data_IF_031449888008
#
_entry.id   IF_031449888008
#
_cell.length_a   1.000
_cell.length_b   1.000
_cell.length_c   1.000
_cell.angle_alpha   90.00
_cell.angle_beta   90.00
_cell.angle_gamma   90.00
#
_symmetry.space_group_name_H-M   'P 1'
#
loop_
_entity.id
_entity.type
_entity.pdbx_description
1 polymer ?
#
# COMPACT_ATOMS: atom_id res chain seq x y z
N UNK A 1 -21.89 3.74 33.40
CA UNK A 1 -21.98 3.32 32.07
C UNK A 1 -20.78 4.42 31.38
N UNK A 2 -21.26 5.80 31.53
CA UNK A 2 -20.53 6.99 30.58
C UNK A 2 -18.93 7.42 30.60
N UNK A 3 -18.40 6.92 31.75
CA UNK A 3 -16.93 6.93 32.12
C UNK A 3 -15.84 6.13 31.35
N UNK A 4 -16.32 4.42 31.07
CA UNK A 4 -15.69 3.37 30.80
C UNK A 4 -15.31 4.19 29.17
N UNK A 5 -16.60 4.46 28.46
CA UNK A 5 -17.07 4.78 27.37
C UNK A 5 -15.79 5.79 26.53
N UNK A 6 -15.57 6.74 27.40
CA UNK A 6 -15.13 8.20 27.63
C UNK A 6 -13.11 7.61 27.22
N UNK A 7 -12.80 6.70 28.24
CA UNK A 7 -11.26 6.35 28.28
C UNK A 7 -11.05 5.92 27.30
N UNK A 8 -12.03 4.30 26.89
CA UNK A 8 -11.75 3.88 25.40
C UNK A 8 -11.32 4.43 24.19
N UNK A 9 -12.17 5.81 24.46
CA UNK A 9 -12.22 6.25 22.99
C UNK A 9 -10.81 7.13 23.12
N UNK A 10 -10.36 7.52 24.60
CA UNK A 10 -9.32 8.52 24.29
C UNK A 10 -7.85 7.09 24.41
N UNK A 11 -8.08 6.31 24.75
CA UNK A 11 -7.00 4.76 24.71
C UNK A 11 -7.17 4.49 23.14
N UNK A 12 -7.97 4.50 22.41
CA UNK A 12 -7.92 4.50 20.66
C UNK A 12 -7.24 5.46 19.85
N UNK A 13 -7.79 6.67 20.55
CA UNK A 13 -7.28 7.90 19.58
C UNK A 13 -5.68 8.23 20.38
N UNK A 14 -5.69 7.65 21.17
CA UNK A 14 -3.74 7.42 21.59
C UNK A 14 -2.83 6.27 21.01
N UNK A 15 -3.92 5.58 20.88
CA UNK A 15 -3.24 3.70 20.12
C UNK A 15 -3.40 3.94 19.18
N UNK A 16 -4.15 4.45 18.08
CA UNK A 16 -4.07 4.58 16.55
C UNK A 16 -3.42 5.86 16.01
N UNK A 17 -2.82 7.43 16.89
CA UNK A 17 -1.59 7.90 16.73
C UNK A 17 -0.53 7.42 17.25
N UNK A 18 -0.30 6.04 18.25
CA UNK A 18 0.81 5.64 18.83
C UNK A 18 1.30 4.59 17.20
N UNK A 19 0.28 3.78 16.84
CA UNK A 19 0.07 3.34 15.64
C UNK A 19 0.48 3.61 14.21
N UNK A 20 0.19 4.50 14.33
CA UNK A 20 0.51 5.06 12.84
C UNK A 20 1.54 5.92 12.95
N UNK A 21 2.09 6.67 13.85
CA UNK A 21 3.58 6.96 14.11
C UNK A 21 4.18 6.18 14.00
N UNK A 22 4.26 4.85 14.78
CA UNK A 22 4.73 4.08 14.78
C UNK A 22 5.25 3.25 12.95
N UNK A 23 4.21 2.93 12.24
CA UNK A 23 4.40 2.69 11.08
C UNK A 23 4.96 3.96 10.27
N UNK A 24 4.77 5.30 10.17
CA UNK A 24 5.54 6.59 9.72
C UNK A 24 6.78 6.12 10.27
N UNK A 25 7.41 6.13 11.70
CA UNK A 25 8.67 5.60 11.34
C UNK A 25 9.42 4.44 10.81
N UNK A 26 8.58 3.31 10.72
CA UNK A 26 9.33 2.22 9.97
C UNK A 26 9.42 3.05 8.81
N UNK A 27 8.58 3.49 7.99
CA UNK A 27 8.46 4.25 6.75
C UNK A 27 9.71 5.10 6.26
N UNK A 28 10.17 5.81 7.40
CA UNK A 28 11.17 6.82 7.29
C UNK A 28 12.46 6.13 7.74
N UNK A 29 12.68 5.01 8.62
CA UNK A 29 13.60 4.32 8.43
C UNK A 29 13.96 3.60 7.45
N UNK A 30 13.14 2.95 6.37
CA UNK A 30 12.95 2.18 5.22
C UNK A 30 13.86 3.45 4.36
N UNK A 31 13.18 4.50 4.39
CA UNK A 31 13.97 5.48 3.30
C UNK A 31 15.38 6.08 3.18
N UNK A 32 15.85 5.92 5.03
CA UNK A 32 16.79 6.13 5.20
C UNK A 32 18.21 4.97 5.14
N UNK A 33 17.74 3.86 5.24
CA UNK A 33 18.39 2.80 5.17
C UNK A 33 17.59 1.79 4.24
N UNK A 34 17.76 1.97 3.29
CA UNK A 34 16.94 1.04 2.03
C UNK A 34 17.22 -0.30 2.09
N UNK A 35 18.45 -0.62 2.37
CA UNK A 35 19.57 -1.99 2.19
C UNK A 35 18.93 -3.57 3.51
N UNK A 36 18.10 -2.55 4.18
CA UNK A 36 18.22 -3.10 5.30
C UNK A 36 16.39 -3.77 5.74
N UNK A 37 15.86 -3.41 4.49
CA UNK A 37 14.13 -3.30 4.51
C UNK A 37 13.93 -5.06 3.84
N UNK A 38 13.18 -5.55 3.72
CA UNK A 38 12.59 -6.87 3.22
C UNK A 38 12.24 -6.25 2.15
N UNK A 39 12.69 -6.49 1.05
CA UNK A 39 12.34 -6.21 -0.47
C UNK A 39 10.90 -7.06 -0.69
N UNK A 40 10.40 -8.16 -0.11
CA UNK A 40 9.44 -8.92 -0.16
C UNK A 40 8.20 -8.03 0.48
N UNK A 41 8.33 -7.61 1.14
CA UNK A 41 7.49 -6.94 2.22
C UNK A 41 6.75 -5.43 1.51
N UNK A 42 5.94 -4.89 2.29
CA UNK A 42 4.82 -3.64 1.97
C UNK A 42 6.29 -2.38 2.07
N UNK A 43 7.01 -2.61 2.89
CA UNK A 43 8.08 -1.88 2.77
C UNK A 43 9.13 -1.57 1.52
N UNK A 44 9.38 -2.72 1.32
CA UNK A 44 9.89 -3.24 -0.27
C UNK A 44 9.04 -2.82 -1.30
N UNK A 45 7.88 -3.05 -1.46
CA UNK A 45 7.15 -2.61 -2.44
C UNK A 45 7.00 -0.63 -2.56
N UNK A 46 6.96 0.13 -0.77
CA UNK A 46 7.18 1.23 -1.30
C UNK A 46 8.52 1.77 -1.65
N UNK A 47 9.44 1.35 -1.54
CA UNK A 47 10.85 1.53 -1.81
C UNK A 47 10.64 0.92 -3.42
N UNK A 48 10.39 0.03 -3.75
CA UNK A 48 9.88 -0.18 -5.42
C UNK A 48 9.45 0.97 -5.85
N UNK A 49 8.69 1.44 -5.68
CA UNK A 49 7.31 2.91 -6.23
C UNK A 49 7.97 3.92 -5.83
N UNK A 50 9.17 4.69 -5.02
CA UNK A 50 9.27 5.71 -4.55
C UNK A 50 10.05 6.89 -5.70
N UNK A 51 11.06 6.01 -6.85
CA UNK A 51 11.55 6.98 -7.74
C UNK A 51 10.97 7.13 -8.97
N UNK A 52 9.85 7.34 -9.38
CA UNK A 52 9.01 7.64 -10.15
C UNK A 52 8.41 9.12 -10.75
N UNK A 53 8.53 9.27 -11.59
CA UNK A 53 8.27 10.25 -12.02
C UNK A 53 6.74 10.92 -12.26
N UNK A 54 6.23 12.19 -12.20
CA UNK A 54 4.74 12.53 -12.25
C UNK A 54 3.69 12.03 -13.63
N UNK A 55 5.05 11.92 -14.23
CA UNK A 55 4.31 11.60 -15.36
C UNK A 55 3.74 9.64 -15.64
N UNK A 56 4.56 9.17 -14.93
CA UNK A 56 4.53 7.79 -14.52
C UNK A 56 3.45 7.14 -13.53
N UNK A 57 3.44 6.45 -14.26
CA UNK A 57 1.63 5.03 -13.00
C UNK A 57 2.49 5.03 -11.75
N UNK A 58 3.96 4.81 -11.39
CA UNK A 58 4.36 4.53 -10.05
C UNK A 58 4.66 5.67 -9.35
N UNK A 59 4.69 7.15 -9.78
CA UNK A 59 4.50 8.23 -8.93
C UNK A 59 3.32 7.80 -8.11
N UNK A 60 1.70 7.79 -8.75
CA UNK A 60 0.16 7.77 -7.85
C UNK A 60 0.07 6.07 -6.79
N UNK A 61 1.13 5.09 -7.76
CA UNK A 61 1.09 3.66 -6.57
C UNK A 61 1.80 3.60 -5.39
N UNK A 62 2.98 5.04 -5.52
CA UNK A 62 3.51 5.27 -4.22
C UNK A 62 2.77 5.68 -2.84
N UNK A 63 2.04 6.29 -2.72
CA UNK A 63 0.90 6.73 -1.67
C UNK A 63 -0.08 6.17 -1.23
N UNK A 64 -0.34 5.15 -2.36
CA UNK A 64 -1.46 4.38 -1.90
C UNK A 64 -0.61 3.10 -1.54
N UNK A 65 0.53 2.74 -1.42
CA UNK A 65 1.40 1.71 -0.38
C UNK A 65 1.64 2.01 0.69
N UNK A 66 2.02 3.46 0.58
CA UNK A 66 2.29 4.09 1.96
C UNK A 66 1.02 4.47 2.86
N UNK A 67 0.27 4.75 2.53
CA UNK A 67 -1.17 4.69 3.27
C UNK A 67 -1.61 3.30 3.73
N UNK A 68 -1.45 2.63 2.50
CA UNK A 68 -1.84 0.88 3.41
C UNK A 68 -0.84 0.48 4.43
N UNK A 69 0.01 0.84 4.05
CA UNK A 69 1.32 0.49 5.55
C UNK A 69 1.45 1.18 6.90
N UNK A 70 0.45 2.81 6.22
CA UNK A 70 0.42 3.62 7.68
C UNK A 70 -0.46 3.21 8.98
N UNK A 71 -1.46 2.74 7.45
CA UNK A 71 -3.16 2.01 8.41
C UNK A 71 -2.65 0.86 9.15
N UNK A 72 -2.02 -0.39 8.03
CA UNK A 72 -2.38 -1.76 8.45
C UNK A 72 -0.77 -2.28 9.02
N UNK A 73 0.29 -1.53 8.81
CA UNK A 73 1.62 -1.48 9.33
C UNK A 73 2.13 -2.64 8.60
N UNK A 74 2.10 -4.10 9.23
CA UNK A 74 2.75 -5.05 8.13
C UNK A 74 1.79 -6.31 9.04
N UNK A 75 0.57 -6.20 9.24
CA UNK A 75 -0.56 -7.26 9.87
C UNK A 75 -1.06 -7.62 8.13
N UNK A 76 -1.25 -8.84 8.63
CA UNK A 76 -1.38 -9.07 7.42
C UNK A 76 -0.98 -8.95 5.59
N UNK A 77 0.06 -8.57 6.09
CA UNK A 77 0.86 -8.84 4.86
C UNK A 77 1.02 -9.72 4.08
N UNK A 78 1.09 -10.55 2.77
CA UNK A 78 0.68 -11.39 2.15
C UNK A 78 2.58 -10.88 0.97
N UNK A 79 3.31 -10.61 1.59
CA UNK A 79 4.70 -10.35 0.64
C UNK A 79 4.83 -9.88 -0.64
N UNK A 80 3.72 -8.50 -0.71
CA UNK A 80 3.63 -7.53 -1.56
C UNK A 80 4.12 -6.97 -2.64
N UNK A 81 5.52 -7.03 -1.82
CA UNK A 81 6.80 -6.51 -2.27
C UNK A 81 7.57 -7.44 -3.53
N UNK A 82 7.04 -8.64 -3.50
CA UNK A 82 7.25 -9.57 -4.50
C UNK A 82 6.91 -9.08 -6.05
N UNK A 83 5.55 -8.69 -5.92
CA UNK A 83 4.75 -7.63 -7.22
C UNK A 83 5.57 -6.82 -7.49
N UNK A 84 5.95 -5.77 -6.33
CA UNK A 84 6.08 -4.46 -7.22
C UNK A 84 7.77 -4.35 -7.44
N UNK A 85 8.53 -5.51 -6.80
CA UNK A 85 9.95 -5.58 -7.51
C UNK A 85 9.90 -6.46 -8.47
N UNK A 86 8.93 -7.31 -8.52
CA UNK A 86 9.23 -8.23 -10.07
C UNK A 86 9.22 -7.10 -11.79
N UNK A 87 10.66 -7.90 -12.42
CA UNK A 87 10.70 -6.80 -13.54
C UNK A 87 9.54 -6.17 -14.44
N UNK A 88 8.47 -7.21 -14.79
CA UNK A 88 7.32 -6.32 -15.31
C UNK A 88 6.17 -5.40 -14.56
N UNK A 89 6.18 -6.05 -13.21
CA UNK A 89 5.74 -4.90 -13.03
C UNK A 89 6.57 -3.37 -12.66
N UNK A 90 7.56 -3.71 -12.34
CA UNK A 90 8.67 -2.46 -12.50
C UNK A 90 8.37 -1.55 -14.12
N UNK A 91 8.32 -2.64 -15.11
CA UNK A 91 8.33 -1.76 -16.48
C UNK A 91 6.80 -1.43 -16.68
N UNK A 92 5.80 -1.85 -16.21
CA UNK A 92 4.09 -0.93 -15.83
C UNK A 92 4.57 0.35 -15.29
N UNK A 93 5.05 0.34 -14.15
CA UNK A 93 4.71 1.21 -13.34
C UNK A 93 6.02 2.66 -13.91
N UNK A 94 6.82 2.00 -15.44
CA UNK A 94 6.99 3.29 -15.46
C UNK A 94 6.76 3.64 -17.27
N UNK A 95 5.51 3.37 -17.31
CA UNK A 95 4.20 3.65 -18.31
C UNK A 95 3.73 4.91 -18.14
N UNK A 96 3.19 5.61 -18.82
CA UNK A 96 2.68 7.05 -18.66
C UNK A 96 1.61 6.68 -17.91
N UNK A 97 0.87 7.96 -17.02
CA UNK A 97 0.28 7.54 -15.65
C UNK A 97 -1.56 7.96 -16.21
N UNK A 98 -1.45 7.14 -17.60
CA UNK A 98 -2.90 7.50 -18.00
C UNK A 98 -3.71 6.70 -17.03
N UNK A 99 -4.97 6.48 -16.99
CA UNK A 99 -5.81 5.33 -16.72
C UNK A 99 -5.45 4.30 -17.10
N UNK A 100 -5.61 4.02 -18.11
CA UNK A 100 -5.44 2.50 -18.41
C UNK A 100 -4.29 1.77 -17.83
N UNK A 101 -3.00 2.58 -18.10
CA UNK A 101 -2.31 2.31 -17.09
C UNK A 101 -2.18 1.82 -16.19
N UNK A 102 -2.89 2.74 -15.07
CA UNK A 102 -3.25 2.37 -13.84
C UNK A 102 -3.51 1.34 -13.75
N UNK A 103 -4.42 0.87 -14.31
CA UNK A 103 -5.67 -0.10 -14.05
C UNK A 103 -5.12 -1.55 -14.72
N UNK A 104 -4.37 -1.32 -15.92
CA UNK A 104 -3.04 -2.88 -15.87
C UNK A 104 -2.34 -3.24 -14.71
N UNK A 105 -1.74 -2.35 -14.03
CA UNK A 105 -0.90 -2.12 -12.63
C UNK A 105 -2.24 -2.89 -11.43
N UNK A 106 -3.35 -2.33 -11.60
CA UNK A 106 -4.39 -2.59 -10.58
C UNK A 106 -5.06 -3.86 -10.51
N UNK A 107 -5.16 -4.60 -11.81
CA UNK A 107 -5.48 -5.59 -12.36
C UNK A 107 -4.45 -6.97 -11.97
N UNK A 108 -3.12 -6.58 -11.81
CA UNK A 108 -2.09 -7.70 -11.41
C UNK A 108 -2.42 -7.30 -10.16
N UNK A 109 -2.08 -6.33 -9.41
CA UNK A 109 -2.49 -6.54 -7.64
C UNK A 109 -3.77 -7.02 -7.30
N UNK A 110 -4.66 -7.14 -8.20
CA UNK A 110 -6.34 -7.79 -8.16
C UNK A 110 -5.97 -9.19 -8.03
N UNK A 111 -5.64 -10.13 -9.16
CA UNK A 111 -4.94 -11.19 -9.57
C UNK A 111 -4.25 -11.91 -8.70
N UNK A 112 -3.22 -11.11 -8.14
CA UNK A 112 -2.42 -11.18 -6.80
C UNK A 112 -3.61 -11.49 -5.44
N UNK A 113 -4.12 -10.55 -5.02
CA UNK A 113 -5.14 -10.72 -3.76
C UNK A 113 -6.01 -12.04 -3.83
N UNK A 114 -6.62 -12.00 -5.37
CA UNK A 114 -7.35 -13.02 -5.47
C UNK A 114 -6.72 -14.24 -5.09
N UNK A 115 -5.31 -14.60 -5.64
CA UNK A 115 -4.64 -15.82 -5.49
C UNK A 115 -4.14 -16.03 -3.73
N UNK A 116 -3.75 -15.01 -3.35
CA UNK A 116 -3.36 -14.67 -1.81
C UNK A 116 -4.75 -15.04 -0.88
N UNK A 117 -5.84 -14.51 -1.32
CA UNK A 117 -7.19 -14.77 -0.98
C UNK A 117 -7.82 -16.85 -0.91
N UNK A 118 -7.02 -17.25 -2.14
CA UNK A 118 -7.75 -18.54 -2.37
C UNK A 118 -6.46 -19.78 -1.79
N UNK A 119 -5.60 -19.36 -1.41
CA UNK A 119 -4.06 -20.13 -0.91
C UNK A 119 -4.55 -19.93 0.85
N UNK A 120 -5.02 -18.46 1.53
CA UNK A 120 -4.65 -18.33 2.81
C UNK A 120 -5.28 -18.84 3.91
N UNK A 121 -4.69 -19.91 4.59
CA UNK A 121 -5.38 -20.29 5.66
C UNK A 121 -5.77 -19.60 7.14
N UNK A 122 -5.18 -18.81 7.09
CA UNK A 122 -4.87 -18.00 8.32
C UNK A 122 -5.62 -16.95 8.27
N UNK A 123 -6.93 -16.53 9.05
CA UNK A 123 -8.47 -15.83 9.50
C UNK A 123 -7.54 -14.47 9.08
N UNK A 124 -6.65 -13.88 9.81
CA UNK A 124 -5.95 -12.30 9.26
C UNK A 124 -5.37 -11.97 8.24
N UNK A 125 -4.98 -13.17 7.35
CA UNK A 125 -3.89 -12.75 6.41
C UNK A 125 -5.15 -12.82 5.42
N UNK A 126 -6.31 -14.06 5.28
CA UNK A 126 -7.22 -13.90 4.29
C UNK A 126 -8.18 -12.69 4.44
N UNK A 127 -8.54 -11.86 5.95
CA UNK A 127 -9.04 -11.19 5.35
C UNK A 127 -8.51 -10.01 4.58
N UNK A 128 -7.53 -9.96 5.00
CA UNK A 128 -6.42 -8.79 4.34
C UNK A 128 -6.62 -9.01 2.45
N UNK A 129 -6.26 -10.29 2.72
CA UNK A 129 -6.37 -10.60 1.28
C UNK A 129 -7.68 -10.49 -0.02
N UNK A 130 -8.78 -10.98 0.80
CA UNK A 130 -9.94 -10.29 0.76
C UNK A 130 -10.52 -8.71 0.48
N UNK A 131 -9.91 -8.21 1.05
CA UNK A 131 -9.90 -6.53 1.45
C UNK A 131 -9.43 -6.32 -0.09
N UNK A 132 -8.14 -6.69 0.02
CA UNK A 132 -7.31 -6.81 -1.33
C UNK A 132 -8.00 -6.62 -2.71
N UNK A 133 -8.91 -8.19 -2.96
CA UNK A 133 -9.50 -8.75 -3.60
C UNK A 133 -10.72 -7.71 -4.41
N UNK A 134 -11.45 -7.22 -3.58
CA UNK A 134 -12.48 -6.70 -3.46
C UNK A 134 -12.38 -5.28 -4.42
N UNK A 135 -10.94 -4.51 -4.27
CA UNK A 135 -10.76 -3.55 -5.59
C UNK A 135 -10.59 -3.58 -6.43
N UNK A 136 -10.98 -4.09 -7.34
CA UNK A 136 -10.82 -4.00 -8.93
C UNK A 136 -10.08 -3.28 -9.10
N UNK A 137 -9.29 -3.51 -10.73
CA UNK A 137 -8.30 -2.37 -11.36
C UNK A 137 -8.47 -1.13 -12.16
N UNK A 138 -10.17 -0.89 -11.79
CA UNK A 138 -10.58 0.46 -12.22
C UNK A 138 -10.58 1.61 -10.90
N UNK A 139 -10.93 0.70 -9.63
CA UNK A 139 -10.83 1.48 -9.02
C UNK A 139 -9.72 1.88 -7.87
N UNK A 140 -8.70 0.74 -8.31
CA UNK A 140 -7.47 1.04 -7.95
C UNK A 140 -6.86 2.42 -8.88
N UNK A 141 -7.31 1.80 -9.97
CA UNK A 141 -6.65 3.47 -11.05
C UNK A 141 -7.25 4.59 -10.76
N UNK A 142 -8.36 4.85 -10.26
CA UNK A 142 -9.01 5.98 -9.78
C UNK A 142 -8.15 6.52 -8.67
N UNK A 143 -8.41 5.31 -7.67
CA UNK A 143 -7.47 5.78 -6.21
C UNK A 143 -5.94 6.39 -6.82
N UNK A 144 -5.22 5.76 -7.75
CA UNK A 144 -3.97 5.88 -7.90
C UNK A 144 -3.71 7.39 -8.59
N UNK A 145 -4.45 7.76 -9.52
CA UNK A 145 -4.79 8.61 -10.52
C UNK A 145 -4.81 9.73 -9.27
N UNK A 146 -6.44 9.53 -8.88
CA UNK A 146 -6.20 11.26 -7.65
C UNK A 146 -5.62 11.10 -6.99
N UNK A 147 -4.28 9.98 -6.62
CA UNK A 147 -3.63 10.30 -5.42
C UNK A 147 -1.90 11.05 -6.18
N UNK A 148 -1.84 10.28 -7.56
CA UNK A 148 -1.07 11.56 -8.28
C UNK A 148 -1.40 12.81 -8.59
N UNK A 149 -2.38 12.88 -8.82
CA UNK A 149 -3.19 14.84 -9.04
C UNK A 149 -2.42 15.32 -7.91
N UNK A 150 -3.17 14.85 -6.70
CA UNK A 150 -3.14 15.12 -5.18
C UNK A 150 -1.35 15.70 -4.90
N UNK A 151 -0.66 14.60 -4.91
CA UNK A 151 0.65 14.37 -4.87
C UNK A 151 1.86 15.47 -5.57
N UNK A 152 1.08 15.74 -6.95
CA UNK A 152 1.62 16.60 -7.72
C UNK A 152 1.13 18.62 -7.11
N UNK A 153 0.24 18.91 -6.67
CA UNK A 153 -0.41 20.16 -6.12
C UNK A 153 -0.50 20.43 -5.45
N UNK A 154 0.55 19.25 -4.65
CA UNK A 154 1.53 19.78 -2.78
C UNK A 154 2.56 19.59 -2.92
N UNK A 155 3.50 19.20 -4.03
CA UNK A 155 5.02 19.35 -4.55
C UNK A 155 5.18 21.06 -4.31
#
# INVERSE_FOLDING_TARGET
MKKRYLQFLLSASGAGTAWMGRNEYQQYKALLDPDRVDRTGRLGAMLATKDFTPDQVGYGVYPSIRLIHLIFGNIGEQKIGEIFNDPEMQQLLKELGTHENHQNVGDKEQKYWQSKWNDESHPGRKLMAGLGAAFDGNSRAFIQKSAAELREKLS
#
